data_IF_218123464907
#
_entry.id   IF_218123464907
#
_cell.length_a   1.000
_cell.length_b   1.000
_cell.length_c   1.000
_cell.angle_alpha   90.00
_cell.angle_beta   90.00
_cell.angle_gamma   90.00
#
_symmetry.space_group_name_H-M   'P 1'
#
loop_
_entity.id
_entity.type
_entity.pdbx_description
1 polymer ?
#
# COMPACT_ATOMS: atom_id res chain seq x y z
N UNK A 1 2.88 -23.28 -28.07
CA UNK A 1 4.08 -22.52 -28.32
C UNK A 1 3.82 -20.83 -27.69
N UNK A 2 3.54 -20.94 -26.89
CA UNK A 2 3.64 -19.41 -26.58
C UNK A 2 4.60 -18.95 -26.33
N UNK A 3 4.51 -17.54 -27.10
CA UNK A 3 6.04 -16.86 -27.79
C UNK A 3 5.81 -15.74 -25.81
N UNK A 4 7.16 -15.87 -25.48
CA UNK A 4 8.16 -15.29 -24.48
C UNK A 4 7.54 -13.20 -25.31
N UNK A 5 6.79 -12.57 -24.79
CA UNK A 5 6.65 -11.19 -25.46
C UNK A 5 8.11 -10.76 -24.86
N UNK A 6 9.25 -10.51 -24.85
CA UNK A 6 10.40 -9.66 -24.72
C UNK A 6 10.31 -8.39 -25.10
N UNK A 7 9.93 -7.55 -24.41
CA UNK A 7 9.95 -5.85 -24.47
C UNK A 7 11.53 -5.73 -25.14
N UNK A 8 11.48 -4.58 -26.03
CA UNK A 8 12.91 -4.41 -27.12
C UNK A 8 13.93 -3.81 -26.48
N UNK A 9 14.05 -3.65 -25.02
CA UNK A 9 14.98 -2.78 -24.22
C UNK A 9 15.54 -4.28 -23.44
N UNK A 10 15.62 -5.36 -23.25
CA UNK A 10 16.17 -6.53 -22.71
C UNK A 10 16.02 -6.27 -21.32
N UNK A 11 14.77 -5.38 -20.78
CA UNK A 11 14.84 -5.80 -19.93
C UNK A 11 13.86 -6.41 -19.10
N UNK A 12 13.63 -7.29 -18.32
CA UNK A 12 12.56 -8.37 -17.52
C UNK A 12 11.17 -7.99 -18.30
N UNK A 13 10.52 -8.69 -18.90
CA UNK A 13 8.91 -8.57 -19.11
C UNK A 13 8.02 -8.35 -17.65
N UNK A 14 7.62 -6.96 -17.12
CA UNK A 14 7.02 -6.19 -16.13
C UNK A 14 5.91 -6.71 -15.97
N UNK A 15 5.75 -7.62 -16.83
CA UNK A 15 4.12 -8.18 -17.00
C UNK A 15 4.29 -9.74 -16.60
N UNK A 16 4.86 -10.10 -17.06
CA UNK A 16 5.47 -11.49 -16.35
C UNK A 16 5.99 -11.20 -14.44
N UNK A 17 6.63 -10.56 -14.90
CA UNK A 17 7.31 -10.59 -13.15
C UNK A 17 5.67 -10.26 -12.27
N UNK A 18 5.44 -8.90 -12.42
CA UNK A 18 3.84 -8.88 -12.04
C UNK A 18 2.74 -10.25 -11.53
N UNK A 19 2.76 -10.99 -12.75
CA UNK A 19 2.27 -12.09 -12.61
C UNK A 19 2.71 -13.00 -11.85
N UNK A 20 4.07 -13.13 -11.40
CA UNK A 20 4.77 -14.00 -10.47
C UNK A 20 4.62 -13.10 -9.31
N UNK A 21 4.46 -12.26 -8.59
CA UNK A 21 4.00 -11.79 -7.19
C UNK A 21 2.89 -12.21 -6.25
N UNK A 22 2.70 -12.54 -5.42
CA UNK A 22 2.04 -12.87 -3.99
C UNK A 22 0.27 -11.81 -4.31
N UNK A 23 0.48 -10.76 -4.67
CA UNK A 23 -0.42 -10.17 -5.37
C UNK A 23 -1.13 -10.17 -6.43
N UNK A 24 -3.15 -9.80 -6.09
CA UNK A 24 -3.46 -9.95 -7.53
C UNK A 24 -3.73 -8.34 -7.42
N UNK A 25 -3.43 -8.10 -8.46
CA UNK A 25 -4.06 -6.26 -9.13
C UNK A 25 -4.75 -6.29 -10.15
N UNK A 26 -5.82 -5.49 -10.51
CA UNK A 26 -6.77 -5.44 -11.12
C UNK A 26 -6.88 -3.85 -11.58
N UNK A 27 -7.19 -3.08 -12.31
CA UNK A 27 -7.60 -1.48 -12.39
C UNK A 27 -9.26 -1.95 -12.82
N UNK A 28 -9.81 -1.09 -12.14
CA UNK A 28 -10.96 -0.45 -11.53
C UNK A 28 -11.33 0.72 -11.66
N UNK A 29 -12.33 1.14 -12.93
CA UNK A 29 -12.74 2.29 -12.56
C UNK A 29 -11.68 3.37 -12.41
N UNK A 30 -10.60 3.59 -13.13
CA UNK A 30 -9.20 4.51 -13.29
C UNK A 30 -8.76 3.95 -12.02
N UNK A 31 -8.83 3.41 -10.79
CA UNK A 31 -8.32 2.76 -10.07
C UNK A 31 -7.39 1.40 -9.91
N UNK A 32 -6.39 1.76 -9.13
CA UNK A 32 -5.48 -0.15 -9.03
C UNK A 32 -5.97 -0.71 -7.92
N UNK A 33 -6.68 -1.85 -7.87
CA UNK A 33 -6.64 -2.73 -6.61
C UNK A 33 -5.58 -3.74 -6.66
N UNK A 34 -5.34 -3.96 -5.46
CA UNK A 34 -4.15 -4.92 -5.06
C UNK A 34 -4.31 -5.56 -4.02
N UNK A 35 -4.59 -6.91 -4.22
CA UNK A 35 -4.99 -7.78 -2.70
C UNK A 35 -3.99 -8.73 -3.20
N UNK A 36 -3.79 -9.36 -1.51
CA UNK A 36 -2.82 -10.06 -1.24
C UNK A 36 -2.92 -10.84 0.34
N UNK A 37 -3.08 -11.87 0.35
CA UNK A 37 -3.31 -12.97 1.18
C UNK A 37 -2.24 -12.87 2.20
N UNK A 38 -2.45 -11.78 3.62
CA UNK A 38 -1.47 -12.15 4.97
C UNK A 38 -2.23 -13.08 6.02
N UNK A 39 -0.72 -13.77 6.49
CA UNK A 39 -1.25 -14.01 8.00
C UNK A 39 -1.44 -13.57 8.72
N UNK A 40 -1.45 -13.52 9.88
CA UNK A 40 -2.76 -12.97 11.13
C UNK A 40 -3.90 -13.09 11.25
N UNK A 41 -4.40 -12.15 12.82
CA UNK A 41 -5.62 -11.84 12.98
C UNK A 41 -5.61 -10.47 12.39
N UNK A 42 -7.15 -10.10 11.93
CA UNK A 42 -7.27 -8.71 11.49
C UNK A 42 -6.47 -7.65 12.60
N UNK A 43 -6.75 -7.72 14.23
CA UNK A 43 -6.07 -7.12 15.10
C UNK A 43 -4.83 -6.73 14.62
N UNK A 44 -3.66 -7.68 14.32
CA UNK A 44 -2.34 -7.21 13.52
C UNK A 44 -2.51 -6.88 12.55
N UNK A 45 -2.85 -6.96 11.83
CA UNK A 45 -2.92 -6.58 10.15
C UNK A 45 -3.70 -5.29 10.30
N UNK A 46 -4.56 -4.59 11.16
CA UNK A 46 -4.87 -3.62 11.24
C UNK A 46 -3.75 -2.21 12.22
N UNK A 47 -3.60 -3.18 12.86
CA UNK A 47 -2.22 -2.32 13.72
C UNK A 47 -0.83 -2.00 12.81
N UNK A 48 -0.63 -3.29 11.91
CA UNK A 48 0.16 -2.93 11.02
C UNK A 48 -0.07 -1.28 9.86
N UNK A 49 -1.31 -1.26 9.56
CA UNK A 49 -1.57 -0.02 8.11
C UNK A 49 -1.92 0.91 9.14
N UNK A 50 -1.98 1.13 10.77
CA UNK A 50 -2.52 2.38 11.12
C UNK A 50 -1.73 2.73 12.42
N UNK A 51 -0.49 2.08 12.77
CA UNK A 51 0.55 2.48 13.73
C UNK A 51 1.65 2.73 13.17
N UNK A 52 2.38 4.30 13.50
CA UNK A 52 3.10 4.48 12.85
C UNK A 52 4.35 3.92 13.13
N UNK A 53 4.61 3.17 14.11
CA UNK A 53 5.74 2.37 14.68
C UNK A 53 6.10 0.95 14.01
N UNK A 54 4.58 0.34 13.43
CA UNK A 54 4.28 -0.60 12.91
C UNK A 54 4.49 -0.14 11.49
N UNK A 55 4.06 0.68 10.82
CA UNK A 55 4.48 1.21 9.45
C UNK A 55 5.97 1.48 8.95
N UNK A 56 6.50 2.06 9.70
CA UNK A 56 7.84 2.06 9.40
C UNK A 56 9.08 0.86 9.47
N UNK A 57 8.23 -0.24 9.69
CA UNK A 57 8.72 -1.58 9.69
C UNK A 57 8.82 -1.81 8.24
N UNK A 58 7.76 -1.54 7.09
CA UNK A 58 7.85 -2.26 5.99
C UNK A 58 6.84 -1.22 4.93
N UNK A 59 6.54 0.13 5.35
CA UNK A 59 5.98 1.15 4.51
C UNK A 59 7.56 2.04 4.60
N UNK A 60 7.62 2.56 3.30
CA UNK A 60 8.75 4.08 3.47
C UNK A 60 7.51 5.16 4.23
N UNK A 61 6.64 5.13 3.61
CA UNK A 61 5.96 6.79 3.73
C UNK A 61 5.04 6.28 5.39
N UNK A 62 5.70 7.14 6.26
CA UNK A 62 5.14 7.14 7.70
C UNK A 62 4.20 8.42 8.47
N UNK A 63 3.11 7.90 9.03
CA UNK A 63 2.38 9.10 9.43
C UNK A 63 2.72 9.22 10.52
N UNK A 64 2.41 10.98 11.02
CA UNK A 64 2.62 11.48 12.41
C UNK A 64 2.00 11.11 13.51
N UNK A 65 0.84 10.45 12.69
CA UNK A 65 -0.09 9.95 14.27
C UNK A 65 -0.72 8.36 13.65
N UNK A 66 -1.19 7.97 15.33
CA UNK A 66 -2.32 6.52 14.09
C UNK A 66 -3.28 7.34 13.24
N UNK A 67 -3.68 6.48 12.61
CA UNK A 67 -4.28 6.83 11.49
C UNK A 67 -5.79 5.90 12.10
N UNK A 68 -6.40 5.80 13.09
CA UNK A 68 -7.44 5.35 14.09
C UNK A 68 -8.65 6.55 13.65
N UNK A 69 -8.68 7.39 13.58
CA UNK A 69 -9.55 8.36 13.73
C UNK A 69 -9.63 9.28 11.99
N UNK A 70 -10.65 9.59 11.59
CA UNK A 70 -10.88 10.99 10.82
C UNK A 70 -10.34 12.01 11.20
N UNK A 71 -10.01 12.91 9.95
CA UNK A 71 -8.99 13.91 10.19
C UNK A 71 -7.80 14.32 9.47
N UNK A 72 -6.79 15.60 10.25
CA UNK A 72 -5.64 15.62 9.25
C UNK A 72 -4.67 14.53 9.75
N UNK A 73 -3.93 14.36 8.73
CA UNK A 73 -2.72 13.82 8.86
C UNK A 73 -1.57 13.80 8.09
N UNK A 74 -0.05 14.27 8.50
CA UNK A 74 1.29 13.96 7.60
C UNK A 74 2.21 13.18 7.71
N UNK A 75 2.32 12.42 6.26
CA UNK A 75 3.16 11.21 5.92
C UNK A 75 4.28 11.70 5.67
N UNK A 76 6.05 11.02 5.86
CA UNK A 76 6.94 11.38 5.64
C UNK A 76 7.70 10.28 4.99
N UNK A 77 8.34 10.32 3.66
CA UNK A 77 8.81 8.80 3.13
C UNK A 77 10.03 9.01 3.11
N UNK A 78 10.64 10.01 3.53
CA UNK A 78 12.48 10.08 4.01
C UNK A 78 12.43 11.25 5.30
N UNK A 79 13.25 11.18 6.41
CA UNK A 79 13.60 11.77 7.51
C UNK A 79 13.90 12.83 7.12
N UNK A 80 13.53 14.58 6.53
CA UNK A 80 14.16 15.48 6.87
C UNK A 80 13.47 16.17 5.28
N UNK A 81 12.92 15.36 4.74
CA UNK A 81 12.22 15.78 3.77
C UNK A 81 10.31 16.42 3.90
N UNK A 82 10.22 17.31 3.26
CA UNK A 82 8.44 17.95 3.28
C UNK A 82 7.38 16.74 3.38
N UNK A 83 6.81 17.04 4.67
CA UNK A 83 5.58 15.69 4.62
C UNK A 83 4.10 16.36 3.62
N UNK A 84 4.09 15.05 3.15
CA UNK A 84 2.70 15.11 2.51
C UNK A 84 1.68 14.53 3.19
N UNK A 85 0.38 15.22 2.97
CA UNK A 85 -0.91 15.23 3.42
C UNK A 85 -1.10 13.70 3.41
N UNK A 86 -1.70 13.24 4.19
CA UNK A 86 -2.22 12.03 4.73
C UNK A 86 -3.62 11.73 5.45
N UNK A 87 -4.36 12.59 4.89
CA UNK A 87 -5.82 12.72 6.12
C UNK A 87 -6.77 11.57 5.90
N UNK A 88 -7.05 11.31 7.21
CA UNK A 88 -8.38 10.03 7.27
C UNK A 88 -9.79 10.92 7.12
N UNK A 89 -9.80 10.16 5.72
CA UNK A 89 -11.19 10.38 5.12
C UNK A 89 -12.66 9.32 5.35
N UNK A 90 -12.44 8.72 6.15
CA UNK A 90 -13.14 7.27 6.48
C UNK A 90 -12.50 6.20 7.25
N UNK A 91 -13.33 5.83 8.13
CA UNK A 91 -13.00 4.39 8.72
C UNK A 91 -14.06 3.52 8.68
N UNK A 92 -13.93 2.04 8.69
CA UNK A 92 -15.01 1.22 8.76
C UNK A 92 -14.45 0.05 9.80
N UNK A 93 -14.75 0.62 11.44
CA UNK A 93 -14.39 -0.67 12.26
C UNK A 93 -12.87 -0.52 12.11
N UNK A 94 -12.51 -2.02 12.29
CA UNK A 94 -10.41 -2.10 12.44
C UNK A 94 -11.00 -2.86 10.54
N UNK A 95 -11.13 -2.68 9.42
CA UNK A 95 -11.69 -3.37 8.19
C UNK A 95 -11.18 -2.63 7.22
N UNK A 96 -11.85 -1.20 7.36
CA UNK A 96 -11.16 -0.49 5.56
C UNK A 96 -10.81 0.74 6.77
N UNK A 97 -9.53 1.46 5.75
CA UNK A 97 -9.12 3.13 6.13
C UNK A 97 -9.11 3.71 4.65
N UNK A 98 -9.67 5.00 4.70
CA UNK A 98 -9.52 5.67 3.73
C UNK A 98 -8.72 7.00 4.15
N UNK A 99 -7.51 6.45 3.29
CA UNK A 99 -6.49 8.42 3.32
C UNK A 99 -6.43 8.63 1.49
N UNK A 100 -5.71 10.47 1.64
CA UNK A 100 -5.15 10.67 0.76
C UNK A 100 -4.33 11.37 0.62
#
# INVERSE_FOLDING_TARGET
>A
MTAEHTDPDGAPDIDARIRGLPVRAELADDSLVMEVDLAGTAAQLWEALTDPAQLARWSPVVPDRALTSPGPALSRENPGEDPVTADVLAIAGEHALTHR
#
